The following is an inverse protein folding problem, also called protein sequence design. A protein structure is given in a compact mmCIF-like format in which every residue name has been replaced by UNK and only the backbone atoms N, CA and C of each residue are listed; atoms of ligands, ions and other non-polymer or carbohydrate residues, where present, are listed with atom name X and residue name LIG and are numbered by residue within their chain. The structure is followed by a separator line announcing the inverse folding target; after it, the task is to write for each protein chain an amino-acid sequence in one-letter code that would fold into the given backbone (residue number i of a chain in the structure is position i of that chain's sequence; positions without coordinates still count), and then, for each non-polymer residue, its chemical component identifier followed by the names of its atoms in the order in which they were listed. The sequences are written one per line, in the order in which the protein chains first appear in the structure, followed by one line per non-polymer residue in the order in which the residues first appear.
data_IF_475109814137
#
_entry.id   IF_475109814137
#
_cell.length_a   1.000
_cell.length_b   1.000
_cell.length_c   1.000
_cell.angle_alpha   90.00
_cell.angle_beta   90.00
_cell.angle_gamma   90.00
#
_symmetry.space_group_name_H-M   'P 1'
#
loop_
_entity.id
_entity.type
_entity.pdbx_description
1 polymer ?
#
# COMPACT_ATOMS: atom_id res chain seq x y z
N UNK A 1 -5.84 -4.86 34.28
CA UNK A 1 -6.12 -3.54 34.20
C UNK A 1 -5.30 -2.59 34.88
N UNK A 2 -3.77 -2.23 34.11
CA UNK A 2 -3.25 -1.64 34.41
C UNK A 2 -1.92 -2.42 33.41
N UNK A 3 -2.02 -2.41 31.69
CA UNK A 3 -1.01 -2.68 31.53
C UNK A 3 -0.91 -1.88 29.76
N UNK A 4 -2.16 -1.27 29.19
CA UNK A 4 -2.57 -1.05 28.14
C UNK A 4 -1.55 -0.02 27.57
N UNK A 5 -1.17 0.97 28.72
CA UNK A 5 -1.11 2.68 28.05
C UNK A 5 0.93 2.95 27.91
N UNK A 6 1.25 1.97 28.47
CA UNK A 6 2.98 1.96 28.61
C UNK A 6 4.03 1.45 27.63
N UNK A 7 3.10 0.39 26.32
CA UNK A 7 4.09 -0.44 25.81
C UNK A 7 3.25 0.04 24.23
N UNK A 8 2.35 0.67 23.66
CA UNK A 8 2.29 0.76 22.28
C UNK A 8 3.20 1.73 21.70
N UNK A 9 4.18 2.71 22.55
CA UNK A 9 5.71 3.16 21.63
C UNK A 9 6.56 2.41 21.03
N UNK A 10 6.74 0.90 22.15
CA UNK A 10 7.50 0.13 22.36
C UNK A 10 7.27 -1.03 21.16
N UNK A 11 5.96 -1.14 21.10
CA UNK A 11 5.25 -2.45 20.15
C UNK A 11 5.33 -1.15 18.42
N UNK A 12 5.06 -0.31 18.52
CA UNK A 12 4.94 0.51 17.11
C UNK A 12 6.61 0.25 16.90
N UNK A 13 7.65 0.55 17.69
CA UNK A 13 8.82 0.41 17.07
C UNK A 13 9.23 -1.09 16.82
N UNK A 14 9.14 -1.99 17.39
CA UNK A 14 9.62 -3.30 17.31
C UNK A 14 8.55 -3.72 15.91
N UNK A 15 7.29 -3.09 15.51
CA UNK A 15 6.73 -3.32 14.12
C UNK A 15 8.01 -2.60 13.01
N UNK A 16 8.27 -1.85 13.09
CA UNK A 16 8.82 -0.57 12.05
C UNK A 16 10.21 -1.18 12.42
N UNK A 17 10.95 -2.31 12.96
CA UNK A 17 12.17 -2.89 13.11
C UNK A 17 11.68 -4.03 12.18
N UNK A 18 10.28 -5.12 12.18
CA UNK A 18 10.02 -6.05 11.16
C UNK A 18 9.58 -5.18 9.99
N UNK A 19 9.42 -4.31 9.32
CA UNK A 19 8.96 -3.83 8.45
C UNK A 19 10.74 -3.80 7.42
N UNK A 20 11.43 -2.84 8.89
CA UNK A 20 12.99 -2.56 7.85
C UNK A 20 13.51 -3.94 7.77
N UNK A 21 13.79 -5.05 8.50
CA UNK A 21 14.32 -6.09 8.34
C UNK A 21 13.77 -6.73 6.86
N UNK A 22 12.22 -6.76 6.76
CA UNK A 22 11.93 -7.05 5.22
C UNK A 22 12.06 -6.30 4.20
N UNK A 23 12.32 -4.66 4.72
CA UNK A 23 12.50 -4.33 3.10
C UNK A 23 14.00 -4.50 3.61
N UNK A 24 15.06 -4.43 3.92
CA UNK A 24 16.61 -5.01 3.36
C UNK A 24 16.47 -6.17 2.76
N UNK A 25 15.64 -7.54 3.04
CA UNK A 25 15.60 -8.86 2.92
C UNK A 25 15.36 -8.50 1.40
N UNK A 26 14.36 -7.61 0.89
CA UNK A 26 14.26 -7.70 -0.65
C UNK A 26 14.82 -6.76 -1.19
N UNK A 27 15.63 -5.90 -0.97
CA UNK A 27 16.43 -5.02 -1.46
C UNK A 27 18.12 -5.82 -1.97
N UNK A 28 18.44 -7.15 -1.00
CA UNK A 28 19.02 -8.03 -1.08
C UNK A 28 19.09 -8.83 -1.77
N UNK A 29 17.88 -9.35 -1.80
CA UNK A 29 17.39 -10.32 -2.90
C UNK A 29 18.09 -10.56 -4.44
N UNK A 30 18.08 -11.27 -4.91
CA UNK A 30 18.02 -11.95 -6.09
C UNK A 30 16.66 -11.29 -6.73
N UNK A 31 16.61 -11.47 -7.71
CA UNK A 31 15.32 -11.03 -8.90
C UNK A 31 14.93 -13.16 -8.97
N UNK A 32 13.71 -12.80 -8.42
CA UNK A 32 13.22 -14.38 -8.24
C UNK A 32 14.02 -15.55 -7.06
N UNK A 33 14.56 -14.81 -6.23
CA UNK A 33 14.81 -15.55 -4.44
C UNK A 33 13.43 -16.23 -3.90
N UNK A 34 12.90 -17.21 -4.09
CA UNK A 34 11.66 -17.88 -3.30
C UNK A 34 11.98 -17.53 -1.99
N UNK A 35 13.30 -17.57 -1.64
CA UNK A 35 13.41 -17.93 -0.06
C UNK A 35 13.10 -16.48 0.77
N UNK A 36 13.77 -15.27 0.18
CA UNK A 36 13.66 -14.51 0.67
C UNK A 36 11.52 -13.56 0.57
N UNK A 37 11.61 -14.06 -0.75
CA UNK A 37 9.78 -14.29 -0.47
C UNK A 37 8.90 -14.56 0.49
N UNK A 38 9.48 -16.08 0.98
CA UNK A 38 8.46 -16.85 2.11
C UNK A 38 9.12 -16.02 3.23
N UNK A 39 10.27 -15.71 3.21
CA UNK A 39 10.69 -15.12 4.37
C UNK A 39 10.27 -14.23 4.43
N UNK A 40 10.05 -12.64 3.96
CA UNK A 40 8.98 -11.44 3.40
C UNK A 40 7.37 -11.90 4.41
N UNK A 41 7.14 -13.11 3.87
CA UNK A 41 5.44 -13.19 3.65
C UNK A 41 5.40 -13.43 5.40
N UNK A 42 6.33 -14.36 5.86
CA UNK A 42 6.64 -14.57 7.19
C UNK A 42 6.19 -13.58 8.27
N UNK A 43 7.12 -12.45 7.50
CA UNK A 43 7.18 -11.36 8.03
C UNK A 43 5.99 -10.29 8.44
N UNK A 44 5.82 -10.70 7.48
CA UNK A 44 4.06 -10.19 7.28
C UNK A 44 3.14 -10.90 8.00
N UNK A 45 3.16 -11.78 7.77
CA UNK A 45 2.38 -12.90 8.49
C UNK A 45 2.31 -12.35 10.12
N UNK A 46 3.38 -12.22 10.56
CA UNK A 46 3.51 -12.22 12.66
C UNK A 46 3.53 -10.90 12.34
N UNK A 47 3.52 -9.49 11.74
CA UNK A 47 3.40 -8.10 11.58
C UNK A 47 1.77 -8.00 11.70
N UNK A 48 0.84 -8.51 11.54
CA UNK A 48 -0.33 -8.87 11.14
C UNK A 48 -0.78 -8.89 12.27
N UNK A 49 -1.15 -10.35 13.08
CA UNK A 49 -0.78 -11.02 14.49
C UNK A 49 -0.31 -9.74 15.47
N UNK A 50 0.75 -9.50 15.26
CA UNK A 50 0.79 -8.23 16.39
C UNK A 50 0.62 -7.20 16.54
N UNK A 51 -0.07 -6.34 15.51
CA UNK A 51 -0.90 -5.17 14.94
C UNK A 51 -2.40 -5.82 15.53
N UNK A 52 -2.78 -6.93 14.87
CA UNK A 52 -4.55 -6.86 15.34
C UNK A 52 -4.51 -7.57 16.88
N UNK A 53 -3.71 -8.72 17.40
CA UNK A 53 -3.70 -9.15 18.86
C UNK A 53 -3.39 -8.30 19.94
N UNK A 54 -2.11 -7.50 19.81
CA UNK A 54 -1.43 -6.52 20.66
C UNK A 54 -2.01 -5.23 20.77
N UNK A 55 -2.26 -4.71 19.36
CA UNK A 55 -3.01 -3.47 19.36
C UNK A 55 -4.14 -2.79 18.88
N UNK A 56 -4.97 -4.10 18.62
CA UNK A 56 -5.96 -3.88 18.18
C UNK A 56 -6.45 -3.14 17.02
N UNK A 57 -5.46 -3.33 15.77
CA UNK A 57 -5.72 -2.83 14.84
C UNK A 57 -6.17 -2.65 13.97
N UNK A 58 -6.82 -4.04 13.39
CA UNK A 58 -7.03 -4.96 12.34
C UNK A 58 -6.70 -4.82 10.74
N UNK A 59 -5.53 -4.81 10.92
CA UNK A 59 -4.67 -4.51 10.00
C UNK A 59 -5.06 -5.56 8.93
N UNK A 60 -5.28 -6.69 9.50
CA UNK A 60 -5.60 -7.78 8.32
C UNK A 60 -7.10 -7.60 7.57
N UNK A 61 -8.08 -7.09 8.61
CA UNK A 61 -9.72 -6.65 7.73
C UNK A 61 -9.20 -5.37 6.81
N UNK A 62 -8.28 -4.38 7.34
CA UNK A 62 -7.84 -3.11 6.23
C UNK A 62 -6.91 -3.50 5.21
N UNK A 63 -6.02 -4.79 4.87
CA UNK A 63 -5.67 -4.87 3.79
C UNK A 63 -6.42 -5.90 2.92
N UNK A 64 -7.78 -6.17 3.43
CA UNK A 64 -8.68 -7.24 2.65
C UNK A 64 -9.46 -6.10 2.25
N UNK A 65 -9.67 -4.95 3.01
CA UNK A 65 -11.06 -4.01 2.46
C UNK A 65 -9.84 -2.99 1.66
N UNK A 66 -9.00 -2.58 1.46
CA UNK A 66 -8.46 -1.97 0.35
C UNK A 66 -8.06 -2.48 -0.76
N UNK A 67 -7.90 -4.02 -0.82
CA UNK A 67 -7.93 -5.07 -1.57
C UNK A 67 -9.17 -5.17 -2.49
N UNK A 68 -10.22 -5.14 -1.85
CA UNK A 68 -11.53 -5.38 -2.32
C UNK A 68 -12.11 -4.44 -3.29
N UNK A 69 -11.99 -3.39 -2.00
CA UNK A 69 -12.18 -2.07 -3.09
C UNK A 69 -10.93 -1.38 -4.12
N UNK A 70 -9.82 -2.02 -4.33
CA UNK A 70 -9.00 -2.25 -5.36
C UNK A 70 -9.65 -2.69 -6.38
N UNK A 71 -9.67 -4.13 -6.20
CA UNK A 71 -10.66 -5.04 -7.37
C UNK A 71 -12.02 -4.06 -7.99
N UNK A 72 -12.49 -3.40 -7.05
CA UNK A 72 -13.71 -3.11 -7.74
C UNK A 72 -13.59 -1.62 -8.54
N UNK A 73 -12.24 -1.26 -8.35
CA UNK A 73 -12.31 0.44 -8.64
C UNK A 73 -11.28 0.38 -9.74
N UNK A 74 -10.68 -1.12 -10.42
CA UNK A 74 -9.80 -1.08 -11.12
C UNK A 74 -9.98 -0.57 -12.64
N UNK A 75 -11.37 -1.15 -13.26
CA UNK A 75 -11.70 -0.90 -14.37
C UNK A 75 -11.66 0.58 -14.42
N UNK A 76 -12.81 1.24 -14.01
CA UNK A 76 -12.24 2.56 -13.84
C UNK A 76 -11.20 3.26 -13.57
N UNK A 77 -10.31 2.88 -12.88
CA UNK A 77 -9.43 3.90 -12.53
C UNK A 77 -8.33 3.29 -13.49
N UNK A 78 -7.87 2.28 -14.20
CA UNK A 78 -7.41 1.86 -15.45
C UNK A 78 -7.79 3.23 -16.64
N UNK A 79 -8.97 3.38 -17.18
CA UNK A 79 -9.90 4.31 -17.91
C UNK A 79 -9.58 5.59 -17.36
N UNK A 80 -9.39 5.73 -16.65
CA UNK A 80 -9.10 7.45 -16.21
C UNK A 80 -7.34 7.93 -15.87
N UNK A 81 -6.95 6.53 -15.54
CA UNK A 81 -5.40 7.19 -16.08
C UNK A 81 -5.13 6.95 -17.68
N UNK A 82 -5.73 6.11 -18.44
CA UNK A 82 -5.75 6.25 -19.75
C UNK A 82 -5.97 7.73 -20.42
N UNK A 83 -6.61 7.95 -20.18
CA UNK A 83 -7.60 9.62 -20.26
C UNK A 83 -6.83 10.83 -20.19
N UNK A 84 -6.14 10.25 -18.40
CA UNK A 84 -5.32 11.22 -17.86
C UNK A 84 -3.73 11.30 -18.75
N UNK A 85 -3.11 10.33 -19.38
CA UNK A 85 -2.15 9.99 -20.17
C UNK A 85 -2.39 10.59 -21.61
N UNK A 86 -3.49 10.36 -22.50
CA UNK A 86 -3.88 11.53 -23.63
C UNK A 86 -4.01 12.52 -23.29
N UNK A 87 -4.58 13.26 -22.22
CA UNK A 87 -4.60 14.38 -21.86
C UNK A 87 -3.03 15.10 -21.92
N UNK A 88 -2.61 14.56 -20.93
CA UNK A 88 -0.86 14.93 -20.69
C UNK A 88 -0.15 14.78 -22.20
N UNK A 89 -0.34 13.99 -23.34
CA UNK A 89 0.29 13.94 -24.75
C UNK A 89 -0.50 14.99 -25.26
N UNK A 90 -1.54 15.52 -25.13
CA UNK A 90 -1.96 17.04 -26.00
C UNK A 90 -1.97 18.15 -25.03
N UNK A 91 -1.15 18.04 -23.96
CA UNK A 91 -0.76 18.92 -23.25
C UNK A 91 -1.84 20.15 -22.37
N UNK A 92 -3.09 19.04 -22.22
CA UNK A 92 -4.23 19.25 -21.45
C UNK A 92 -3.97 19.25 -20.21
N UNK A 93 -3.54 19.96 -19.65
CA UNK A 93 -3.53 19.66 -17.98
C UNK A 93 -3.79 20.21 -17.51
N UNK A 94 -5.06 21.44 -17.77
CA UNK A 94 -6.54 21.61 -16.84
C UNK A 94 -7.75 19.80 -17.06
N UNK A 95 -7.49 19.01 -18.24
CA UNK A 95 -7.79 17.69 -18.24
C UNK A 95 -7.46 16.70 -17.26
N UNK A 96 -5.99 16.75 -17.42
CA UNK A 96 -5.00 15.72 -16.25
C UNK A 96 -5.21 15.95 -14.93
N UNK A 97 -5.59 17.40 -14.49
CA UNK A 97 -5.81 17.90 -12.99
C UNK A 97 -6.66 17.45 -12.96
N UNK A 98 -7.87 17.87 -13.50
CA UNK A 98 -9.19 16.91 -13.13
C UNK A 98 -9.42 15.69 -12.71
N UNK A 99 -8.58 14.83 -13.89
CA UNK A 99 -9.10 13.91 -13.51
C UNK A 99 -7.71 13.26 -12.38
N UNK A 100 -6.91 13.75 -11.80
CA UNK A 100 -6.24 13.56 -10.75
C UNK A 100 -6.52 13.30 -9.69
N UNK A 101 -7.62 14.75 -9.42
CA UNK A 101 -8.15 15.06 -8.43
C UNK A 101 -9.83 14.44 -8.31
N UNK A 102 -10.50 13.57 -9.64
CA UNK A 102 -11.19 12.99 -9.34
C UNK A 102 -10.74 11.58 -8.50
N UNK A 103 -9.61 11.12 -8.84
CA UNK A 103 -8.99 10.07 -8.41
C UNK A 103 -8.76 9.84 -6.90
N UNK A 104 -8.11 10.78 -6.37
CA UNK A 104 -8.25 11.60 -5.19
C UNK A 104 -9.71 11.48 -4.53
N UNK A 105 -10.51 11.76 -4.72
CA UNK A 105 -11.79 12.48 -4.57
C UNK A 105 -12.36 10.59 -4.35
N UNK A 106 -11.96 9.65 -5.37
CA UNK A 106 -12.26 8.13 -4.80
C UNK A 106 -12.05 7.43 -3.81
N UNK A 107 -10.66 8.11 -3.55
CA UNK A 107 -9.60 7.43 -2.49
C UNK A 107 -8.58 6.12 -3.17
N UNK A 108 -8.14 6.46 -4.56
CA UNK A 108 -6.87 6.50 -5.41
C UNK A 108 -5.88 7.26 -5.38
N UNK A 109 -4.64 6.75 -4.74
CA UNK A 109 -3.43 7.48 -4.58
C UNK A 109 -2.93 6.77 -5.91
N UNK A 110 -2.26 7.49 -7.00
CA UNK A 110 -1.52 7.51 -8.32
C UNK A 110 -0.07 8.06 -7.73
N UNK A 111 0.55 7.10 -8.67
CA UNK A 111 2.02 7.57 -7.66
C UNK A 111 2.83 7.22 -9.29
N UNK A 112 3.53 8.00 -10.20
CA UNK A 112 3.93 8.03 -11.45
C UNK A 112 5.23 7.98 -11.40
N UNK A 113 5.53 6.57 -12.09
CA UNK A 113 7.39 6.18 -12.11
C UNK A 113 8.48 6.27 -13.19
N UNK A 114 9.59 5.97 -13.50
CA UNK A 114 9.65 6.04 -14.91
C UNK A 114 9.49 4.87 -15.37
N UNK A 115 9.19 3.81 -14.82
CA UNK A 115 8.91 2.58 -15.15
C UNK A 115 7.21 2.14 -15.32
N UNK A 116 6.29 3.28 -15.16
CA UNK A 116 4.79 3.62 -15.53
C UNK A 116 4.21 3.79 -14.76
N UNK A 117 2.64 4.00 -14.38
CA UNK A 117 2.15 4.36 -13.05
C UNK A 117 2.00 3.70 -12.31
N UNK A 118 1.75 3.61 -10.72
CA UNK A 118 1.03 2.78 -10.39
C UNK A 118 0.04 3.28 -9.33
N UNK A 119 -0.89 2.63 -9.00
CA UNK A 119 -1.96 3.26 -7.73
C UNK A 119 -2.13 2.15 -6.87
N UNK A 120 -2.67 2.35 -6.13
CA UNK A 120 -3.60 1.75 -5.01
C UNK A 120 -4.79 2.58 -4.49
N UNK A 121 -5.90 1.79 -4.35
CA UNK A 121 -7.11 2.34 -3.29
C UNK A 121 -6.45 2.16 -1.76
N UNK A 122 -7.03 3.15 -1.06
CA UNK A 122 -7.18 3.56 0.65
C UNK A 122 -8.53 3.76 1.05
N UNK A 123 -8.79 3.29 1.76
CA UNK A 123 -10.46 3.13 2.67
C UNK A 123 -10.50 4.46 3.20
#
# INVERSE_FOLDING_TARGET
AMDDDLNAPKAVAALHDLVSDGYDRLKHAEAGDADALAAVRGLADTLTELADEVLGLDLGGSVEADRVRGERLAPLVEQLLEERAAARAEKDFATSDRIRDQLAAVGVVVEDRPGGVRWYATS
#
